data_IF_393345426267
#
_entry.id   IF_393345426267
#
_cell.length_a   1.000
_cell.length_b   1.000
_cell.length_c   1.000
_cell.angle_alpha   90.00
_cell.angle_beta   90.00
_cell.angle_gamma   90.00
#
_symmetry.space_group_name_H-M   'P 1'
#
loop_
_entity.id
_entity.type
_entity.pdbx_description
1 polymer ?
#
# COMPACT_ATOMS: atom_id res chain seq x y z
N UNK A 1 -20.54 -57.35 62.75
CA UNK A 1 -21.40 -57.48 61.60
C UNK A 1 -20.58 -57.37 60.11
N UNK A 2 -20.63 -58.82 59.61
CA UNK A 2 -21.74 -58.70 58.82
C UNK A 2 -21.36 -58.34 57.41
N UNK A 3 -20.96 -59.06 56.18
CA UNK A 3 -20.82 -59.30 55.29
C UNK A 3 -21.82 -58.55 53.70
N UNK A 4 -21.69 -58.58 52.96
CA UNK A 4 -20.18 -58.41 51.63
C UNK A 4 -21.01 -57.58 50.10
N UNK A 5 -20.26 -57.96 49.85
CA UNK A 5 -20.53 -58.20 47.85
C UNK A 5 -19.60 -58.53 46.98
N UNK A 6 -19.78 -59.32 46.24
CA UNK A 6 -18.68 -60.27 45.15
C UNK A 6 -19.20 -59.30 43.69
N UNK A 7 -18.05 -60.09 42.79
CA UNK A 7 -18.55 -60.30 40.88
C UNK A 7 -17.83 -58.42 40.49
N UNK A 8 -17.41 -59.03 39.27
CA UNK A 8 -17.04 -60.12 38.57
C UNK A 8 -16.09 -59.32 37.26
N UNK A 9 -14.92 -60.09 36.57
CA UNK A 9 -14.76 -60.35 35.49
C UNK A 9 -14.49 -59.76 34.32
N UNK A 10 -13.59 -59.85 33.44
CA UNK A 10 -13.12 -59.26 32.03
C UNK A 10 -12.12 -58.39 32.15
N UNK A 11 -11.25 -58.43 31.55
CA UNK A 11 -10.18 -59.76 30.07
C UNK A 11 -10.57 -58.20 29.26
N UNK A 12 -9.12 -57.62 28.68
CA UNK A 12 -9.24 -56.48 27.62
C UNK A 12 -7.98 -56.45 27.52
N UNK A 13 -7.65 -56.62 26.32
CA UNK A 13 -6.69 -56.23 25.17
C UNK A 13 -5.54 -54.96 25.42
N UNK A 14 -4.72 -55.72 24.98
CA UNK A 14 -3.29 -55.07 24.83
C UNK A 14 -3.61 -53.50 23.81
N UNK A 15 -2.67 -52.73 24.35
CA UNK A 15 -2.58 -51.65 23.18
C UNK A 15 -0.70 -51.18 23.22
N UNK A 16 -0.08 -51.63 22.06
CA UNK A 16 1.22 -51.36 21.66
C UNK A 16 0.83 -49.82 21.55
N UNK A 17 1.86 -48.81 22.06
CA UNK A 17 2.00 -47.86 21.82
C UNK A 17 2.77 -47.99 20.91
N UNK A 18 2.63 -47.68 19.86
CA UNK A 18 3.24 -47.43 18.24
C UNK A 18 3.91 -45.74 18.58
N UNK A 19 4.80 -45.52 19.19
CA UNK A 19 5.81 -44.22 18.63
C UNK A 19 5.41 -43.67 17.53
N UNK A 20 4.30 -42.74 17.18
CA UNK A 20 4.28 -42.21 15.91
C UNK A 20 5.66 -40.81 15.48
N UNK A 21 6.91 -41.53 15.33
CA UNK A 21 7.60 -40.15 14.72
C UNK A 21 6.86 -38.97 13.97
N UNK A 22 6.20 -37.91 14.11
CA UNK A 22 6.34 -37.18 13.13
C UNK A 22 7.21 -36.40 12.53
N UNK A 23 7.60 -37.03 11.04
CA UNK A 23 8.45 -36.73 10.32
C UNK A 23 8.15 -35.27 10.04
N UNK A 24 8.36 -34.17 10.65
CA UNK A 24 8.41 -32.70 10.34
C UNK A 24 8.85 -32.37 8.47
N UNK A 25 7.77 -33.17 7.86
CA UNK A 25 8.26 -32.49 6.49
C UNK A 25 8.37 -31.48 6.35
N UNK A 26 9.67 -30.34 5.97
CA UNK A 26 10.03 -28.93 5.89
C UNK A 26 9.68 -28.89 4.37
N UNK A 27 7.65 -28.42 4.31
CA UNK A 27 7.82 -27.39 3.15
C UNK A 27 8.79 -27.06 2.78
N UNK A 28 9.28 -27.42 1.50
CA UNK A 28 9.91 -26.33 1.11
C UNK A 28 9.83 -24.71 0.93
N UNK A 29 10.35 -23.90 0.75
CA UNK A 29 9.69 -22.44 0.86
C UNK A 29 10.16 -22.50 -0.54
N UNK A 30 8.90 -22.58 -1.51
CA UNK A 30 8.30 -22.07 -2.77
C UNK A 30 8.74 -20.57 -2.38
N UNK A 31 10.12 -20.16 -3.00
CA UNK A 31 10.47 -18.87 -3.07
C UNK A 31 9.75 -18.01 -4.39
N UNK A 32 8.02 -17.46 -4.25
CA UNK A 32 7.79 -17.16 -5.59
C UNK A 32 8.73 -16.53 -6.54
N UNK A 33 8.66 -16.87 -8.06
CA UNK A 33 9.70 -16.09 -8.53
C UNK A 33 9.27 -14.85 -8.56
N UNK A 34 9.84 -13.83 -8.08
CA UNK A 34 9.48 -12.50 -8.52
C UNK A 34 9.34 -12.09 -9.89
N UNK A 35 8.16 -11.70 -9.97
CA UNK A 35 7.83 -11.48 -11.36
C UNK A 35 9.29 -10.36 -12.21
N UNK A 36 9.83 -11.22 -13.14
CA UNK A 36 10.23 -10.47 -14.24
C UNK A 36 10.09 -10.19 -15.33
N UNK A 37 9.88 -8.83 -14.58
CA UNK A 37 9.32 -7.93 -15.55
C UNK A 37 10.11 -7.46 -16.87
N UNK A 38 9.55 -6.74 -18.18
CA UNK A 38 10.64 -5.69 -19.13
C UNK A 38 10.21 -4.45 -17.90
N UNK A 39 11.21 -3.33 -18.37
CA UNK A 39 10.73 -1.75 -18.21
C UNK A 39 9.67 -1.68 -18.86
N UNK A 40 8.77 -0.54 -18.62
CA UNK A 40 7.55 -0.11 -19.66
C UNK A 40 8.22 0.47 -21.03
N UNK A 41 7.47 -0.24 -21.99
CA UNK A 41 7.54 0.55 -23.20
C UNK A 41 7.94 1.89 -23.33
N UNK A 42 8.90 2.76 -24.17
CA UNK A 42 8.99 3.83 -23.85
C UNK A 42 9.20 4.84 -23.19
N UNK A 43 10.14 3.63 -22.23
CA UNK A 43 10.94 4.20 -20.99
C UNK A 43 12.15 4.67 -21.41
N UNK A 44 13.18 5.63 -21.34
CA UNK A 44 14.59 6.07 -22.10
C UNK A 44 15.24 5.20 -20.92
N UNK A 45 16.50 4.46 -21.60
CA UNK A 45 17.50 3.43 -20.71
C UNK A 45 18.49 4.93 -20.39
N UNK A 46 19.12 4.94 -18.73
CA UNK A 46 19.99 5.71 -18.44
C UNK A 46 20.99 5.16 -17.39
N UNK A 47 22.03 5.59 -17.02
CA UNK A 47 22.55 5.62 -16.40
C UNK A 47 22.72 6.54 -14.74
N UNK A 48 22.55 5.83 -13.80
CA UNK A 48 22.94 6.43 -12.40
C UNK A 48 24.13 6.56 -12.20
N UNK A 49 24.19 8.46 -12.38
CA UNK A 49 25.62 8.77 -11.74
C UNK A 49 26.32 8.85 -10.24
N UNK A 50 24.75 9.25 -9.69
CA UNK A 50 24.76 9.57 -8.28
C UNK A 50 23.43 9.55 -7.79
N UNK A 51 23.19 8.96 -6.32
CA UNK A 51 22.31 9.18 -5.77
C UNK A 51 22.25 10.96 -4.88
N UNK A 52 21.57 11.78 -5.02
CA UNK A 52 21.46 13.36 -4.22
C UNK A 52 20.65 12.83 -3.16
N UNK A 53 19.93 12.43 -3.07
CA UNK A 53 19.03 12.54 -1.90
C UNK A 53 17.84 11.20 -2.33
N UNK A 54 16.43 10.79 -1.43
CA UNK A 54 15.95 9.43 -1.59
C UNK A 54 14.94 9.62 -2.32
N UNK A 55 15.01 11.19 -3.48
CA UNK A 55 13.96 11.20 -4.41
C UNK A 55 14.41 12.13 -5.51
N UNK A 56 15.75 12.12 -5.65
CA UNK A 56 16.60 12.90 -6.75
C UNK A 56 18.01 12.01 -6.87
N UNK A 57 18.02 12.12 -8.64
CA UNK A 57 18.98 11.14 -8.78
C UNK A 57 19.82 11.83 -9.96
N UNK A 58 20.94 11.89 -10.11
CA UNK A 58 21.92 12.53 -11.15
C UNK A 58 21.86 11.35 -12.09
N UNK A 59 21.72 11.37 -13.82
CA UNK A 59 21.46 10.55 -14.47
C UNK A 59 22.24 11.10 -15.87
N UNK A 60 22.94 9.62 -16.37
CA UNK A 60 23.35 10.49 -18.03
C UNK A 60 22.59 9.43 -19.20
N UNK A 61 21.83 9.84 -19.51
CA UNK A 61 21.09 9.69 -20.84
C UNK A 61 22.05 9.95 -22.00
N UNK A 62 22.87 9.15 -22.47
CA UNK A 62 23.85 8.66 -23.86
C UNK A 62 24.85 10.12 -23.29
N UNK A 63 25.23 11.07 -23.99
CA UNK A 63 26.09 11.70 -23.38
C UNK A 63 25.85 12.97 -23.00
N UNK A 64 24.25 13.31 -22.27
CA UNK A 64 24.06 14.24 -21.44
C UNK A 64 24.33 13.89 -20.06
N UNK A 65 24.13 14.72 -19.09
CA UNK A 65 23.54 14.73 -18.09
C UNK A 65 22.74 15.27 -17.00
N UNK A 66 21.78 14.58 -16.44
CA UNK A 66 20.26 15.18 -16.20
C UNK A 66 20.27 15.03 -14.80
N UNK A 67 19.43 15.84 -14.07
CA UNK A 67 18.96 15.29 -12.79
C UNK A 67 17.64 14.97 -12.73
N UNK A 68 17.21 13.95 -12.39
CA UNK A 68 15.64 13.58 -12.32
C UNK A 68 15.04 13.31 -10.74
N UNK A 69 13.56 14.09 -10.23
CA UNK A 69 13.33 14.17 -9.38
C UNK A 69 12.03 13.15 -9.77
N UNK A 70 11.74 12.39 -8.78
CA UNK A 70 11.43 11.00 -8.60
C UNK A 70 9.69 11.25 -8.70
N UNK A 71 8.77 10.73 -10.10
CA UNK A 71 7.41 11.24 -9.28
C UNK A 71 6.54 10.30 -8.07
N UNK A 72 5.88 11.15 -7.67
CA UNK A 72 4.84 10.74 -6.70
C UNK A 72 5.15 9.96 -5.56
N UNK A 73 6.55 10.67 -5.04
CA UNK A 73 7.42 10.23 -3.54
C UNK A 73 8.01 11.14 -3.21
N UNK A 74 7.85 11.50 -2.20
CA UNK A 74 8.79 12.39 -1.22
C UNK A 74 9.46 12.26 0.23
N UNK A 75 10.73 12.18 0.39
CA UNK A 75 11.60 11.31 0.79
C UNK A 75 12.06 11.99 2.18
N UNK A 76 11.94 11.65 3.84
CA UNK A 76 12.54 12.36 4.96
C UNK A 76 14.03 13.21 4.30
N UNK A 77 14.24 14.42 4.57
CA UNK A 77 14.98 15.22 3.62
C UNK A 77 16.30 15.21 4.97
N UNK A 78 17.54 14.42 4.15
CA UNK A 78 18.67 14.70 4.65
C UNK A 78 19.67 15.63 4.56
N UNK A 79 19.78 16.45 3.40
CA UNK A 79 20.62 17.44 2.53
C UNK A 79 20.65 18.76 2.87
N UNK A 80 19.21 19.05 2.84
CA UNK A 80 19.23 20.71 3.52
C UNK A 80 20.14 21.15 4.16
N UNK A 81 21.59 21.87 4.47
CA UNK A 81 22.11 22.01 5.71
C UNK A 81 21.48 23.22 6.73
N UNK A 82 19.84 23.87 6.24
CA UNK A 82 19.21 24.78 6.58
C UNK A 82 18.15 23.63 7.59
N UNK A 83 18.05 22.68 7.30
CA UNK A 83 17.30 21.85 8.13
C UNK A 83 17.61 20.91 8.72
N UNK A 84 16.98 20.17 10.26
CA UNK A 84 17.10 19.14 10.59
C UNK A 84 17.03 17.88 9.68
N UNK A 85 18.37 17.00 9.81
CA UNK A 85 17.98 15.67 9.44
C UNK A 85 16.55 15.74 9.68
N UNK A 86 15.68 15.11 9.01
CA UNK A 86 14.45 14.78 9.16
C UNK A 86 14.44 12.99 9.57
N UNK A 87 13.52 12.67 10.63
CA UNK A 87 13.78 11.02 11.26
C UNK A 87 13.20 10.17 9.49
N UNK A 88 14.70 9.46 10.01
CA UNK A 88 14.37 8.34 8.57
C UNK A 88 14.81 8.66 7.25
N UNK A 89 15.41 9.89 7.36
CA UNK A 89 15.97 10.48 5.70
C UNK A 89 17.80 9.58 5.79
N UNK A 90 18.25 9.16 6.65
CA UNK A 90 19.57 8.29 6.48
C UNK A 90 19.30 6.81 5.73
N UNK A 91 18.06 6.22 5.83
CA UNK A 91 17.84 5.02 5.98
C UNK A 91 16.69 5.02 4.47
N UNK A 92 16.33 6.10 4.28
CA UNK A 92 15.76 6.52 2.84
C UNK A 92 16.53 7.16 2.12
N UNK A 93 17.36 7.84 1.97
CA UNK A 93 18.88 7.88 1.39
C UNK A 93 19.82 6.72 1.01
N UNK A 94 20.03 5.84 2.13
CA UNK A 94 20.67 4.48 1.90
C UNK A 94 19.85 3.57 1.31
N UNK A 95 18.46 3.43 1.10
CA UNK A 95 17.67 2.31 0.62
C UNK A 95 18.07 2.85 -1.05
N UNK A 96 17.34 4.72 -1.30
CA UNK A 96 17.55 4.56 -2.87
C UNK A 96 19.09 4.14 -3.58
N UNK A 97 19.58 4.98 -2.28
CA UNK A 97 21.21 4.58 -3.09
C UNK A 97 21.91 2.66 -3.01
N UNK A 98 20.93 1.85 -2.20
CA UNK A 98 21.28 0.63 -2.88
C UNK A 98 20.44 -0.33 -4.14
N UNK A 99 19.09 0.65 -4.09
CA UNK A 99 18.48 0.39 -5.35
C UNK A 99 19.15 0.41 -6.51
N UNK A 100 19.61 1.99 -6.81
CA UNK A 100 19.53 3.01 -8.01
C UNK A 100 21.35 3.64 -8.27
N UNK A 101 22.04 3.51 -7.28
CA UNK A 101 23.70 3.81 -7.48
C UNK A 101 24.52 3.10 -8.14
N UNK A 102 24.61 3.95 -9.30
CA UNK A 102 25.65 3.16 -10.27
C UNK A 102 24.72 1.96 -10.91
N UNK A 103 23.56 2.31 -10.99
CA UNK A 103 22.58 0.82 -12.00
C UNK A 103 22.04 1.63 -13.42
N UNK A 104 21.99 0.76 -14.35
CA UNK A 104 20.96 1.26 -15.65
C UNK A 104 19.42 1.23 -14.44
N UNK A 105 18.96 2.17 -15.59
CA UNK A 105 17.52 2.29 -15.07
C UNK A 105 17.02 2.78 -15.92
N UNK A 106 15.54 3.09 -16.11
CA UNK A 106 14.75 2.91 -17.34
C UNK A 106 13.50 4.49 -16.37
N UNK A 107 13.43 5.34 -17.78
CA UNK A 107 13.30 6.15 -17.03
C UNK A 107 11.74 6.82 -18.08
N UNK A 108 10.48 7.07 -17.20
CA UNK A 108 9.52 6.57 -18.05
C UNK A 108 8.65 8.40 -17.16
N UNK A 109 8.39 9.15 -18.68
CA UNK A 109 7.53 10.24 -18.41
C UNK A 109 6.33 9.62 -18.07
N UNK A 110 5.38 10.56 -17.49
CA UNK A 110 4.07 10.90 -17.48
C UNK A 110 2.97 11.74 -17.91
N UNK A 111 2.64 11.85 -19.19
CA UNK A 111 1.71 13.15 -19.89
C UNK A 111 1.06 13.41 -18.53
N UNK A 112 0.63 13.40 -17.95
CA UNK A 112 -0.47 14.21 -16.80
C UNK A 112 0.22 15.25 -15.92
N UNK A 113 1.76 14.96 -15.84
CA UNK A 113 3.01 15.88 -15.57
C UNK A 113 3.23 16.50 -16.70
N UNK A 114 4.01 17.54 -15.99
CA UNK A 114 5.26 18.49 -16.68
C UNK A 114 6.42 17.84 -17.03
N UNK A 115 7.10 17.77 -17.92
CA UNK A 115 8.14 16.96 -18.48
C UNK A 115 9.68 17.70 -17.33
N UNK A 116 9.29 18.86 -16.88
CA UNK A 116 10.47 19.13 -15.52
C UNK A 116 9.60 20.18 -14.72
N UNK A 117 10.23 20.09 -13.76
CA UNK A 117 9.57 20.92 -12.71
C UNK A 117 10.40 22.29 -12.81
N UNK A 118 10.02 23.33 -11.71
CA UNK A 118 10.53 24.76 -11.58
C UNK A 118 12.11 24.57 -11.70
N UNK A 119 12.56 23.80 -11.13
CA UNK A 119 14.07 23.93 -11.07
C UNK A 119 15.00 23.15 -12.15
N UNK A 120 14.16 22.68 -13.46
CA UNK A 120 14.71 21.99 -14.55
C UNK A 120 15.11 20.81 -14.28
N UNK A 121 14.69 20.02 -13.03
CA UNK A 121 14.96 18.71 -13.16
C UNK A 121 13.91 17.75 -13.99
N UNK A 122 14.68 16.69 -14.54
CA UNK A 122 13.54 16.07 -15.46
C UNK A 122 12.60 14.89 -14.45
N UNK A 123 11.06 14.39 -14.46
CA UNK A 123 10.29 14.29 -13.57
C UNK A 123 9.72 12.77 -14.39
N UNK A 124 10.38 11.77 -13.68
CA UNK A 124 10.32 10.63 -14.56
C UNK A 124 10.04 9.96 -13.21
N UNK A 125 9.11 8.73 -13.64
CA UNK A 125 9.35 7.41 -12.76
C UNK A 125 10.58 5.85 -13.30
N UNK A 126 11.13 5.81 -12.30
CA UNK A 126 12.64 5.11 -12.28
C UNK A 126 12.17 3.47 -12.24
N UNK A 127 12.32 2.51 -13.09
CA UNK A 127 12.30 1.10 -13.26
C UNK A 127 13.84 0.83 -13.23
N UNK A 128 13.40 -0.38 -12.39
CA UNK A 128 14.79 -1.07 -13.01
C UNK A 128 14.37 -1.71 -14.06
N UNK A 129 15.81 -3.00 -14.78
CA UNK A 129 15.85 -3.48 -15.85
C UNK A 129 14.70 -4.95 -16.11
N UNK A 130 14.53 -5.38 -14.66
CA UNK A 130 13.50 -6.40 -14.24
C UNK A 130 11.80 -5.44 -14.32
N UNK A 131 11.49 -4.27 -14.70
CA UNK A 131 10.28 -3.91 -14.52
C UNK A 131 10.03 -3.08 -13.41
N UNK A 132 10.50 -2.93 -12.28
CA UNK A 132 10.32 -2.93 -11.09
C UNK A 132 10.22 -1.66 -11.01
N UNK A 133 8.79 -0.93 -10.32
CA UNK A 133 8.95 0.45 -9.93
C UNK A 133 9.64 0.85 -9.07
N UNK A 134 10.64 1.81 -9.29
CA UNK A 134 11.23 1.73 -7.81
C UNK A 134 10.56 3.13 -6.78
N UNK A 135 10.05 3.50 -7.46
CA UNK A 135 9.38 4.97 -6.58
C UNK A 135 8.20 4.49 -5.44
N UNK A 136 7.23 3.41 -6.42
CA UNK A 136 6.67 2.46 -5.94
C UNK A 136 7.18 1.59 -5.05
N UNK A 137 8.59 0.93 -4.81
CA UNK A 137 8.99 0.26 -3.64
C UNK A 137 9.25 0.83 -2.62
N UNK A 138 9.98 2.03 -3.06
CA UNK A 138 10.27 2.97 -1.93
C UNK A 138 8.73 3.38 -0.93
N UNK A 139 7.73 3.23 -1.51
CA UNK A 139 6.83 4.22 -0.54
C UNK A 139 6.62 2.44 0.38
N UNK A 140 5.89 1.47 -0.53
CA UNK A 140 5.81 0.19 -0.57
C UNK A 140 6.31 -0.55 0.93
N UNK A 141 7.60 -0.30 0.90
CA UNK A 141 9.01 -0.66 1.56
C UNK A 141 9.03 0.43 2.88
N UNK A 142 8.05 1.64 3.16
CA UNK A 142 7.96 2.33 4.15
C UNK A 142 9.27 3.75 3.76
N UNK A 143 10.09 3.98 2.84
CA UNK A 143 11.53 4.88 2.77
C UNK A 143 11.13 6.27 1.98
N UNK A 144 9.47 6.16 1.80
CA UNK A 144 9.06 7.38 1.13
C UNK A 144 7.54 8.07 1.81
N UNK A 145 7.27 8.67 1.35
CA UNK A 145 5.41 9.38 1.46
C UNK A 145 5.08 9.35 0.15
N UNK A 146 3.77 9.19 0.05
CA UNK A 146 3.45 9.64 -1.16
C UNK A 146 3.18 10.58 -1.30
N UNK A 147 3.40 11.62 -2.62
CA UNK A 147 3.38 13.17 -2.75
C UNK A 147 2.55 13.38 -4.20
N UNK A 148 1.86 13.66 -3.85
CA UNK A 148 0.86 14.94 -4.87
C UNK A 148 1.46 15.98 -4.76
N UNK A 149 2.28 16.86 -6.30
CA UNK A 149 1.76 18.46 -5.94
C UNK A 149 0.88 19.17 -6.38
N UNK A 150 0.68 19.10 -7.55
CA UNK A 150 -0.73 19.94 -8.06
C UNK A 150 -1.58 18.99 -8.46
N UNK A 151 -1.52 18.22 -9.17
CA UNK A 151 -2.23 17.19 -10.22
C UNK A 151 -1.95 16.17 -10.12
N UNK A 152 -2.95 14.66 -10.06
CA UNK A 152 -2.83 13.64 -9.80
C UNK A 152 -1.88 13.26 -11.20
N UNK A 153 -1.14 12.06 -10.49
CA UNK A 153 -0.09 11.39 -11.41
C UNK A 153 -1.00 10.09 -11.71
N UNK A 154 -0.12 10.04 -12.84
CA UNK A 154 -0.94 8.21 -13.56
C UNK A 154 -1.01 7.03 -12.20
N UNK A 155 0.31 6.85 -11.58
CA UNK A 155 0.25 5.79 -10.76
C UNK A 155 0.02 6.32 -9.21
N UNK A 156 -0.93 7.59 -9.21
CA UNK A 156 -1.29 8.07 -7.53
C UNK A 156 -2.27 6.79 -6.80
N UNK A 157 -3.03 6.04 -7.42
CA UNK A 157 -3.70 5.45 -7.14
C UNK A 157 -3.33 4.12 -6.18
N UNK A 158 -2.05 3.40 -6.86
CA UNK A 158 -0.90 2.42 -6.31
C UNK A 158 -0.53 3.09 -5.46
N UNK A 159 0.24 4.12 -5.74
CA UNK A 159 1.35 4.79 -4.63
C UNK A 159 0.47 5.12 -2.89
N UNK A 160 -0.96 5.80 -3.14
CA UNK A 160 -1.63 5.98 -1.87
C UNK A 160 -2.09 4.48 -1.32
N UNK A 161 -2.25 3.60 -1.88
CA UNK A 161 -1.91 1.99 -1.71
C UNK A 161 -1.29 1.90 -0.89
N UNK A 162 0.15 1.86 -1.76
CA UNK A 162 1.30 1.06 -0.92
C UNK A 162 1.56 1.97 -0.28
N UNK A 163 1.64 3.10 0.47
CA UNK A 163 1.57 3.95 1.87
C UNK A 163 0.59 3.61 2.83
N UNK A 164 -0.81 3.22 2.33
CA UNK A 164 -1.51 2.74 3.87
C UNK A 164 -1.40 1.78 3.79
N UNK A 165 -0.62 0.57 3.17
CA UNK A 165 0.00 -0.83 3.29
C UNK A 165 1.10 -0.68 3.91
N UNK A 166 2.05 0.22 4.08
CA UNK A 166 3.10 0.49 4.39
C UNK A 166 3.13 0.55 5.71
N UNK A 167 1.94 1.87 6.34
CA UNK A 167 1.57 2.17 7.34
C UNK A 167 1.21 0.74 8.41
N UNK A 168 0.08 0.16 7.77
CA UNK A 168 -0.35 -0.65 8.68
C UNK A 168 0.06 -1.95 8.57
N UNK A 169 1.40 -2.48 7.98
CA UNK A 169 2.17 -3.19 8.18
C UNK A 169 3.63 -2.49 9.19
N UNK A 170 2.93 -1.58 9.68
CA UNK A 170 4.31 -1.00 10.27
C UNK A 170 5.68 -0.57 9.74
N UNK A 171 6.08 -0.79 8.53
CA UNK A 171 7.29 -0.77 7.82
C UNK A 171 7.97 0.87 7.70
N UNK A 172 9.78 0.09 7.85
CA UNK A 172 10.14 1.53 7.87
C UNK A 172 9.74 2.70 8.34
N UNK A 173 9.76 3.93 8.19
CA UNK A 173 9.26 5.07 9.12
C UNK A 173 8.34 5.31 9.59
N UNK A 174 6.82 4.38 9.25
CA UNK A 174 5.92 3.92 9.87
C UNK A 174 5.94 2.77 10.94
N UNK A 175 7.25 2.30 11.55
CA UNK A 175 7.59 1.61 12.60
C UNK A 175 7.25 2.49 14.12
N UNK A 176 6.06 1.94 15.13
CA UNK A 176 6.30 2.13 16.23
C UNK A 176 7.62 2.80 16.68
N UNK A 177 8.39 1.88 16.74
CA UNK A 177 10.10 1.85 17.17
C UNK A 177 11.03 2.73 16.34
N UNK A 178 10.36 3.45 15.42
CA UNK A 178 11.05 4.37 14.42
C UNK A 178 10.45 5.73 14.91
N UNK A 179 11.06 6.74 14.62
CA UNK A 179 10.84 7.60 14.96
C UNK A 179 10.17 8.53 16.28
N UNK A 180 10.09 7.59 17.19
CA UNK A 180 9.13 8.14 18.12
C UNK A 180 7.94 8.16 18.05
N UNK A 181 7.05 7.45 16.93
CA UNK A 181 5.70 7.56 16.61
C UNK A 181 5.55 9.22 16.07
N UNK A 182 6.45 9.92 15.28
CA UNK A 182 6.07 10.75 15.06
C UNK A 182 6.65 10.86 13.15
N UNK A 183 5.42 10.42 12.90
CA UNK A 183 5.43 10.16 11.12
C UNK A 183 5.34 11.70 10.42
N UNK A 184 6.55 12.16 10.66
CA UNK A 184 6.01 13.61 9.81
C UNK A 184 6.20 13.59 8.29
N UNK A 185 4.68 13.85 8.08
CA UNK A 185 4.40 14.33 6.15
C UNK A 185 3.49 15.52 6.22
N UNK A 186 3.34 16.41 7.25
CA UNK A 186 2.50 17.53 6.87
C UNK A 186 2.88 18.49 6.33
N UNK A 187 3.33 18.75 5.53
CA UNK A 187 3.30 20.50 4.74
C UNK A 187 1.85 20.42 4.47
N UNK A 188 1.06 20.94 5.29
CA UNK A 188 -0.41 21.27 5.29
C UNK A 188 -0.90 22.44 5.30
N UNK A 189 -0.39 23.69 4.79
CA UNK A 189 -0.77 24.87 5.11
C UNK A 189 -1.91 25.22 5.95
N UNK A 190 -2.83 24.94 6.31
CA UNK A 190 -4.33 25.46 7.08
C UNK A 190 -4.62 26.80 6.83
N UNK A 191 -5.39 26.70 6.55
CA UNK A 191 -6.64 28.23 6.34
C UNK A 191 -7.63 27.52 7.04
N UNK A 192 -7.81 28.40 8.27
CA UNK A 192 -8.81 28.54 9.38
C UNK A 192 -9.91 29.09 8.85
N UNK A 193 -11.15 28.93 8.62
CA UNK A 193 -12.34 29.48 10.16
C UNK A 193 -13.58 28.52 9.71
N UNK A 194 -14.01 27.71 10.78
CA UNK A 194 -15.55 27.79 10.74
C UNK A 194 -16.07 28.79 11.43
N UNK A 195 -17.71 29.25 11.77
CA UNK A 195 -18.38 28.02 12.26
C UNK A 195 -19.55 27.59 11.23
N UNK A 196 -20.05 26.69 12.27
CA UNK A 196 -21.76 25.91 12.08
C UNK A 196 -22.76 26.88 12.79
N UNK A 197 -24.08 27.24 12.25
CA UNK A 197 -24.75 25.75 12.87
C UNK A 197 -25.77 25.29 12.25
N UNK A 198 -26.77 23.79 13.05
CA UNK A 198 -28.08 23.60 13.31
C UNK A 198 -28.35 22.49 12.18
N UNK A 199 -28.96 21.43 12.50
CA UNK A 199 -30.02 20.63 13.55
C UNK A 199 -30.94 19.71 12.26
N UNK A 200 -31.20 18.64 11.91
CA UNK A 200 -32.11 17.54 12.24
C UNK A 200 -33.33 17.28 10.96
N UNK A 201 -33.51 15.55 10.57
CA UNK A 201 -34.24 14.94 10.36
C UNK A 201 -35.30 15.36 9.10
N UNK A 202 -35.98 14.51 8.55
CA UNK A 202 -36.92 13.18 8.42
C UNK A 202 -37.03 12.16 7.35
N UNK A 203 -37.10 11.11 7.22
CA UNK A 203 -37.55 9.99 6.74
C UNK A 203 -37.98 10.25 5.02
N UNK A 204 -38.04 8.84 4.68
CA UNK A 204 -38.12 8.12 3.31
C UNK A 204 -39.50 8.33 3.02
N UNK A 205 -39.73 8.14 1.19
CA UNK A 205 -40.62 6.62 1.06
C UNK A 205 -39.89 6.13 -0.54
N UNK A 206 -39.90 4.93 -0.73
CA UNK A 206 -39.33 4.37 -2.15
C UNK A 206 -40.18 4.77 -3.02
N UNK A 207 -39.14 4.57 -4.35
CA UNK A 207 -39.38 4.40 -5.67
C UNK A 207 -38.54 3.42 -6.24
N UNK A 208 -39.11 2.48 -7.02
CA UNK A 208 -38.10 1.74 -7.69
C UNK A 208 -37.54 1.87 -8.86
N UNK A 209 -36.75 1.40 -9.82
CA UNK A 209 -35.93 0.21 -10.02
C UNK A 209 -35.00 0.29 -10.99
N UNK A 210 -34.06 -0.66 -10.71
CA UNK A 210 -32.84 -1.26 -11.70
C UNK A 210 -32.16 -0.26 -12.40
N UNK A 211 -30.31 -0.58 -11.76
CA UNK A 211 -29.83 -0.67 -13.01
C UNK A 211 -28.56 -1.92 -11.97
N UNK A 212 -28.40 -3.22 -12.27
CA UNK A 212 -27.52 -3.91 -11.80
C UNK A 212 -26.17 -3.01 -12.60
N UNK A 213 -25.60 -2.62 -11.73
CA UNK A 213 -23.96 -2.28 -12.04
C UNK A 213 -22.78 -3.45 -11.64
N UNK A 214 -22.79 -4.30 -12.38
CA UNK A 214 -22.18 -5.81 -12.52
C UNK A 214 -20.94 -5.32 -11.31
N UNK A 215 -20.47 -6.31 -10.51
CA UNK A 215 -20.77 -7.44 -10.36
C UNK A 215 -21.97 -8.06 -9.51
N UNK A 216 -22.64 -6.76 -8.81
CA UNK A 216 -23.46 -7.28 -7.25
C UNK A 216 -24.85 -7.24 -7.77
N UNK A 217 -25.62 -8.44 -7.40
CA UNK A 217 -26.67 -8.75 -6.87
C UNK A 217 -28.02 -7.27 -6.35
N UNK A 218 -28.72 -7.11 -6.71
CA UNK A 218 -29.57 -5.82 -6.25
C UNK A 218 -29.63 -5.95 -4.54
N UNK A 219 -29.45 -5.21 -3.51
CA UNK A 219 -29.45 -4.99 -2.47
C UNK A 219 -27.95 -5.59 -1.45
N UNK A 220 -27.26 -5.96 -2.21
CA UNK A 220 -25.92 -6.35 -1.74
C UNK A 220 -24.56 -5.38 -1.47
N UNK A 221 -24.38 -5.67 -0.25
CA UNK A 221 -23.04 -4.61 0.15
C UNK A 221 -22.31 -4.78 -0.86
N UNK A 222 -21.83 -3.13 -1.76
CA UNK A 222 -20.46 -3.46 -2.20
C UNK A 222 -19.06 -2.92 -1.64
N UNK A 223 -18.43 -4.03 -1.72
CA UNK A 223 -17.18 -3.55 -1.12
C UNK A 223 -16.17 -3.02 -1.80
N UNK A 224 -15.03 -2.01 -1.79
CA UNK A 224 -14.39 -1.38 -2.91
C UNK A 224 -12.57 -2.38 -2.24
N UNK A 225 -12.32 -3.24 -3.76
CA UNK A 225 -11.14 -3.83 -3.20
C UNK A 225 -10.37 -2.95 -3.22
N UNK A 226 -10.37 -2.10 -3.43
CA UNK A 226 -8.60 -0.84 -3.17
C UNK A 226 -8.75 0.20 -2.02
N UNK A 227 -10.05 0.26 -1.49
CA UNK A 227 -9.81 1.21 -0.47
C UNK A 227 -10.59 0.63 1.03
N UNK A 228 -10.75 -0.78 0.57
CA UNK A 228 -11.99 -1.79 2.22
C UNK A 228 -12.34 -1.21 2.99
N UNK A 229 -13.31 -0.26 1.86
CA UNK A 229 -14.52 0.54 2.00
C UNK A 229 -15.65 -0.52 1.36
N UNK A 230 -16.91 -0.73 2.40
CA UNK A 230 -18.35 -1.10 2.47
C UNK A 230 -18.82 -0.69 2.15
N UNK A 231 -20.25 -0.17 1.30
CA UNK A 231 -21.00 0.85 0.99
C UNK A 231 -22.45 -0.12 1.30
N UNK A 232 -23.37 0.18 1.97
CA UNK A 232 -24.68 -0.38 1.89
C UNK A 232 -25.31 0.43 1.07
N UNK A 233 -26.46 -0.45 0.75
CA UNK A 233 -27.46 0.13 -0.59
C UNK A 233 -28.42 1.27 -0.07
N UNK A 234 -28.65 1.43 1.23
CA UNK A 234 -29.09 2.77 1.86
C UNK A 234 -28.25 3.94 1.41
N UNK A 235 -26.77 3.40 1.44
CA UNK A 235 -25.68 4.62 1.14
C UNK A 235 -25.49 5.85 0.32
N UNK A 236 -25.62 6.80 0.47
CA UNK A 236 -24.67 7.83 -0.35
C UNK A 236 -23.55 7.75 -1.75
N UNK A 237 -22.85 6.64 -1.21
CA UNK A 237 -21.75 6.34 -2.38
C UNK A 237 -21.78 5.56 -2.83
N UNK A 238 -22.93 4.34 -2.51
CA UNK A 238 -23.24 3.06 -2.99
C UNK A 238 -23.42 3.04 -4.38
N UNK A 239 -23.89 3.84 -4.84
CA UNK A 239 -24.33 3.80 -6.39
C UNK A 239 -22.84 4.32 -7.35
N UNK A 240 -22.19 5.01 -6.54
CA UNK A 240 -20.83 5.99 -6.89
C UNK A 240 -19.97 4.36 -6.93
N UNK A 241 -19.91 3.07 -5.82
CA UNK A 241 -18.82 2.52 -6.19
C UNK A 241 -19.03 1.19 -7.37
N UNK A 242 -18.69 1.33 -8.45
CA UNK A 242 -18.65 0.70 -9.65
C UNK A 242 -17.31 0.05 -10.45
N UNK A 243 -16.01 0.03 -9.37
CA UNK A 243 -15.20 -0.26 -9.94
C UNK A 243 -14.50 -1.23 -9.13
N UNK A 244 -13.56 -2.21 -8.97
CA UNK A 244 -13.33 -3.16 -8.31
C UNK A 244 -14.06 -3.76 -6.90
N UNK A 245 -14.98 -4.07 -7.15
CA UNK A 245 -16.25 -4.06 -6.48
C UNK A 245 -15.68 -5.62 -5.79
N UNK A 246 -15.82 -6.18 -4.67
CA UNK A 246 -16.42 -7.14 -3.90
C UNK A 246 -18.16 -7.18 -3.28
N UNK A 247 -18.66 -8.15 -3.52
CA UNK A 247 -20.20 -7.95 -3.10
C UNK A 247 -20.12 -8.95 -1.51
N UNK A 248 -20.59 -8.43 -0.99
CA UNK A 248 -21.15 -8.74 0.67
C UNK A 248 -22.98 -9.07 0.92
N UNK A 249 -23.06 -10.68 1.15
CA UNK A 249 -24.50 -10.61 1.61
C UNK A 249 -25.01 -10.05 2.68
N UNK A 250 -23.81 -9.44 3.93
CA UNK A 250 -24.67 -8.93 4.93
C UNK A 250 -22.96 -8.15 5.35
N UNK A 251 -22.95 -7.08 6.60
CA UNK A 251 -22.04 -6.35 6.75
C UNK A 251 -21.16 -6.93 7.36
N UNK A 252 -21.16 -7.85 8.39
CA UNK A 252 -20.65 -8.60 8.98
C UNK A 252 -19.54 -9.28 8.12
N UNK A 253 -19.96 -9.96 7.02
CA UNK A 253 -19.07 -10.63 6.09
C UNK A 253 -18.10 -9.74 5.48
N UNK A 254 -18.72 -8.67 5.38
CA UNK A 254 -17.48 -7.39 4.52
C UNK A 254 -16.67 -7.30 5.79
N UNK A 255 -17.04 -7.30 6.87
CA UNK A 255 -16.02 -6.19 8.24
C UNK A 255 -15.21 -7.74 8.17
N UNK A 256 -15.47 -9.15 8.37
CA UNK A 256 -14.83 -10.38 8.35
C UNK A 256 -13.61 -10.13 7.59
N UNK A 257 -13.81 -9.77 6.12
CA UNK A 257 -12.98 -9.70 5.04
C UNK A 257 -11.89 -8.07 5.13
N UNK A 258 -11.97 -7.81 6.22
CA UNK A 258 -11.42 -6.69 6.21
C UNK A 258 -11.74 -5.16 6.31
N UNK A 259 -12.90 -5.07 5.68
CA UNK A 259 -13.77 -3.84 5.21
C UNK A 259 -14.10 -2.84 6.33
N UNK A 260 -14.04 -1.82 6.04
CA UNK A 260 -14.45 -0.72 7.43
C UNK A 260 -15.50 0.00 6.58
N UNK A 261 -16.18 0.43 7.29
CA UNK A 261 -17.78 1.06 6.69
C UNK A 261 -18.03 2.16 6.44
N UNK A 262 -18.26 2.70 5.42
CA UNK A 262 -18.35 4.04 4.68
C UNK A 262 -19.05 5.21 5.72
N UNK A 263 -17.84 6.12 6.20
CA UNK A 263 -18.46 7.19 6.79
C UNK A 263 -19.62 8.02 5.78
N UNK A 264 -20.65 8.55 6.21
CA UNK A 264 -21.34 9.15 5.29
C UNK A 264 -21.11 10.80 4.68
#
# INVERSE_FOLDING_TARGET
MSYPNINRRLGGVGSLLVLGAILLHGWPAVAAPLHRGAPPTGSTRAFVTKVVDGDTIHVRIGTTNETVRLIGIDTPEVVDPRKPVQCYGREASARTKALLDQQTVYLQADSTQGDRDRYGRLLRYVWSANGVDTNLLLISDGYAFEYTYAVPYRAQLAYKAAQSNARSAQRGLWSPSTCAGVVAATKTRTATKSPTPTRSATATPAGAVSAASAPCSVGQIKGNRTSMIYHLPSGAYYAKTKLNVQCFDAERAAVQAGYRRSAR
#
